data_IF_668681289249
#
_entry.id   IF_668681289249
#
_cell.length_a   1.000
_cell.length_b   1.000
_cell.length_c   1.000
_cell.angle_alpha   90.00
_cell.angle_beta   90.00
_cell.angle_gamma   90.00
#
_symmetry.space_group_name_H-M   'P 1'
#
loop_
_entity.id
_entity.type
_entity.pdbx_description
1 polymer ?
#
# COMPACT_ATOMS: atom_id res chain seq x y z
N UNK A 1 18.31 -49.46 44.38
CA UNK A 1 16.85 -48.61 44.92
C UNK A 1 17.79 -47.42 44.89
N UNK A 2 17.59 -46.35 44.44
CA UNK A 2 15.99 -45.90 43.77
C UNK A 2 16.32 -45.18 42.69
N UNK A 3 15.55 -45.47 41.21
CA UNK A 3 15.31 -44.85 40.10
C UNK A 3 14.43 -43.38 40.42
N UNK A 4 15.27 -41.76 40.17
CA UNK A 4 14.58 -40.97 39.87
C UNK A 4 14.20 -40.68 38.22
N UNK A 5 13.18 -40.87 38.26
CA UNK A 5 12.36 -40.99 36.80
C UNK A 5 12.16 -39.09 36.67
N UNK A 6 12.32 -38.66 35.53
CA UNK A 6 12.27 -37.24 34.78
C UNK A 6 10.68 -37.24 34.61
N UNK A 7 9.73 -37.73 34.63
CA UNK A 7 8.48 -37.55 34.00
C UNK A 7 8.49 -36.64 32.71
N UNK A 8 7.92 -36.83 31.43
CA UNK A 8 7.75 -36.11 30.08
C UNK A 8 6.73 -34.99 30.61
N UNK A 9 7.45 -33.74 30.40
CA UNK A 9 6.46 -32.44 30.33
C UNK A 9 5.23 -32.60 29.57
N UNK A 10 4.15 -33.25 29.24
CA UNK A 10 3.04 -33.41 28.56
C UNK A 10 2.21 -31.84 28.25
N UNK A 11 3.10 -31.25 27.16
CA UNK A 11 2.24 -29.94 26.84
C UNK A 11 1.32 -30.38 25.75
N UNK A 12 0.28 -31.05 26.19
CA UNK A 12 -1.47 -31.08 25.19
C UNK A 12 -2.01 -30.04 26.09
N UNK A 13 -1.48 -28.88 25.57
CA UNK A 13 -2.30 -27.77 25.13
C UNK A 13 -3.51 -27.47 24.28
N UNK A 14 -4.19 -27.99 23.98
CA UNK A 14 -5.67 -28.03 22.92
C UNK A 14 -6.45 -26.51 23.17
N UNK A 15 -5.72 -25.76 22.52
CA UNK A 15 -6.71 -24.80 22.55
C UNK A 15 -7.34 -24.27 20.96
N UNK A 16 -8.33 -24.81 20.97
CA UNK A 16 -9.10 -25.12 19.16
C UNK A 16 -9.31 -23.29 18.91
N UNK A 17 -9.36 -23.41 17.54
CA UNK A 17 -9.01 -22.60 16.55
C UNK A 17 -8.23 -22.86 15.66
N UNK A 18 -8.78 -23.12 14.96
CA UNK A 18 -7.84 -23.64 13.04
C UNK A 18 -7.36 -22.12 12.48
N UNK A 19 -6.31 -22.28 13.24
CA UNK A 19 -5.15 -20.86 12.49
C UNK A 19 -5.22 -21.35 11.32
N UNK A 20 -5.82 -21.16 10.10
CA UNK A 20 -5.44 -20.89 8.63
C UNK A 20 -3.54 -20.72 8.91
N UNK A 21 -2.53 -22.01 9.12
CA UNK A 21 -1.17 -21.69 8.04
C UNK A 21 -0.91 -20.50 7.68
N UNK A 22 -0.46 -19.54 7.58
CA UNK A 22 -0.06 -18.20 7.19
C UNK A 22 -0.12 -18.95 5.05
N UNK A 23 0.79 -19.73 5.23
CA UNK A 23 1.38 -20.38 4.11
C UNK A 23 0.16 -20.99 3.76
N UNK A 24 -0.93 -21.97 4.24
CA UNK A 24 -2.52 -22.11 3.82
C UNK A 24 -3.02 -20.96 3.10
N UNK A 25 -3.27 -19.61 3.64
CA UNK A 25 -3.46 -18.10 2.69
C UNK A 25 -2.66 -17.64 1.77
N UNK A 26 -1.63 -17.41 1.98
CA UNK A 26 -0.56 -17.31 0.75
C UNK A 26 -1.03 -18.69 -0.76
N UNK A 27 -1.32 -19.92 -0.34
CA UNK A 27 -1.28 -20.75 -0.95
C UNK A 27 -2.88 -20.65 -1.81
N UNK A 28 -3.91 -19.86 -0.73
CA UNK A 28 -5.65 -19.90 -1.32
C UNK A 28 -5.03 -18.95 -2.46
N UNK A 29 -4.51 -17.49 -1.88
CA UNK A 29 -4.72 -16.26 -2.81
C UNK A 29 -3.47 -16.18 -4.14
N UNK A 30 -2.94 -17.05 -4.12
CA UNK A 30 -2.26 -17.92 -5.23
C UNK A 30 -2.98 -18.18 -6.44
N UNK A 31 -3.71 -19.20 -5.78
CA UNK A 31 -4.74 -20.26 -6.57
C UNK A 31 -6.22 -19.33 -7.35
N UNK A 32 -6.08 -18.41 -5.85
CA UNK A 32 -7.70 -17.91 -6.82
C UNK A 32 -6.78 -16.84 -7.98
N UNK A 33 -5.86 -16.10 -7.68
CA UNK A 33 -5.32 -15.44 -8.59
C UNK A 33 -5.05 -15.87 -10.29
N UNK A 34 -4.51 -16.99 -10.33
CA UNK A 34 -4.48 -17.73 -10.96
C UNK A 34 -5.73 -18.30 -12.16
N UNK A 35 -6.75 -18.68 -10.87
CA UNK A 35 -8.24 -18.71 -11.50
C UNK A 35 -8.52 -17.68 -12.06
N UNK A 36 -8.56 -16.62 -11.60
CA UNK A 36 -8.92 -15.09 -12.17
C UNK A 36 -8.24 -14.71 -13.29
N UNK A 37 -7.03 -15.25 -13.95
CA UNK A 37 -6.40 -15.12 -15.14
C UNK A 37 -6.78 -16.16 -16.06
N UNK A 38 -7.13 -17.40 -15.42
CA UNK A 38 -7.73 -18.25 -16.48
C UNK A 38 -8.88 -17.83 -17.17
N UNK A 39 -10.12 -17.30 -16.08
CA UNK A 39 -11.33 -17.05 -16.70
C UNK A 39 -10.93 -16.11 -17.62
N UNK A 40 -10.48 -14.91 -17.07
CA UNK A 40 -10.11 -13.77 -17.79
C UNK A 40 -9.58 -14.20 -19.10
N UNK A 41 -8.22 -15.25 -19.69
CA UNK A 41 -8.18 -15.80 -20.51
C UNK A 41 -9.23 -16.45 -22.02
N UNK A 42 -9.67 -17.02 -20.70
CA UNK A 42 -10.80 -17.77 -21.68
C UNK A 42 -12.02 -17.37 -22.04
N UNK A 43 -12.70 -16.33 -20.84
CA UNK A 43 -13.35 -15.36 -21.69
C UNK A 43 -13.02 -14.98 -23.08
N UNK A 44 -11.51 -13.95 -23.30
CA UNK A 44 -11.01 -13.11 -23.83
C UNK A 44 -11.54 -14.12 -25.76
N UNK A 45 -10.85 -15.86 -25.12
CA UNK A 45 -10.46 -16.14 -26.40
C UNK A 45 -12.11 -16.81 -26.61
N UNK A 46 -13.00 -16.91 -26.12
CA UNK A 46 -13.91 -17.23 -26.55
C UNK A 46 -14.86 -16.09 -27.37
N UNK A 47 -15.14 -14.81 -26.93
CA UNK A 47 -15.57 -13.81 -27.25
C UNK A 47 -14.52 -13.55 -28.99
N UNK A 48 -13.66 -13.88 -29.24
CA UNK A 48 -12.37 -13.64 -30.19
C UNK A 48 -12.94 -14.80 -31.52
N UNK A 49 -13.49 -16.12 -30.94
CA UNK A 49 -13.52 -17.63 -31.14
C UNK A 49 -15.22 -17.25 -31.89
N UNK A 50 -16.37 -16.77 -30.86
CA UNK A 50 -17.73 -16.39 -31.41
C UNK A 50 -18.20 -15.06 -32.62
N UNK A 51 -16.79 -14.11 -32.13
CA UNK A 51 -16.85 -12.92 -33.59
C UNK A 51 -15.98 -13.25 -34.13
N UNK A 52 -15.13 -14.55 -34.77
CA UNK A 52 -14.31 -14.38 -35.61
C UNK A 52 -14.29 -14.10 -37.05
N UNK A 53 -15.62 -14.30 -37.69
CA UNK A 53 -16.04 -13.34 -38.71
C UNK A 53 -16.65 -12.47 -38.95
N UNK A 54 -17.03 -11.78 -37.86
CA UNK A 54 -18.04 -10.47 -38.13
C UNK A 54 -17.03 -9.49 -37.92
N UNK A 55 -16.95 -8.37 -39.21
CA UNK A 55 -16.35 -7.40 -39.47
C UNK A 55 -16.44 -6.34 -38.69
N UNK A 56 -16.13 -5.24 -37.97
CA UNK A 56 -15.79 -4.16 -37.51
C UNK A 56 -15.12 -2.95 -38.07
N UNK A 57 -15.66 -1.54 -38.24
CA UNK A 57 -14.74 -0.54 -38.67
C UNK A 57 -13.21 -0.40 -37.74
N UNK A 58 -13.47 -0.83 -36.45
CA UNK A 58 -12.77 -0.37 -35.60
C UNK A 58 -11.56 -1.92 -35.04
N UNK A 59 -10.64 -1.84 -35.14
CA UNK A 59 -9.34 -2.97 -35.14
C UNK A 59 -10.27 -2.96 -33.28
N UNK A 60 -10.94 -3.65 -32.74
CA UNK A 60 -11.35 -3.94 -31.46
C UNK A 60 -11.03 -5.90 -31.04
N UNK A 61 -10.55 -5.80 -32.44
CA UNK A 61 -10.60 -7.26 -32.29
C UNK A 61 -8.85 -7.48 -31.91
N UNK A 62 -7.96 -6.73 -32.87
CA UNK A 62 -6.68 -6.71 -32.41
C UNK A 62 -6.54 -6.19 -31.07
N UNK A 63 -6.82 -5.40 -30.65
CA UNK A 63 -7.10 -4.98 -28.84
C UNK A 63 -7.36 -6.34 -28.17
N UNK A 64 -8.06 -7.26 -28.55
CA UNK A 64 -8.61 -8.12 -27.43
C UNK A 64 -7.70 -9.09 -28.20
N UNK A 65 -7.27 -9.54 -28.95
CA UNK A 65 -5.84 -9.96 -29.38
C UNK A 65 -4.49 -10.04 -28.79
N UNK A 66 -4.05 -9.11 -28.58
CA UNK A 66 -2.93 -8.66 -28.31
C UNK A 66 -3.37 -8.15 -26.96
N UNK A 67 -4.02 -7.85 -26.11
CA UNK A 67 -4.44 -7.65 -24.79
C UNK A 67 -4.55 -9.64 -24.25
N UNK A 68 -4.71 -10.05 -25.17
CA UNK A 68 -4.81 -12.05 -24.81
C UNK A 68 -3.40 -12.42 -24.23
N UNK A 69 -2.40 -12.02 -25.67
CA UNK A 69 -0.92 -12.49 -25.40
C UNK A 69 -0.61 -11.73 -24.37
N UNK A 70 -0.77 -10.54 -24.14
CA UNK A 70 0.25 -9.87 -22.78
C UNK A 70 -0.18 -10.46 -21.53
N UNK A 71 -1.49 -10.84 -21.51
CA UNK A 71 -2.46 -11.65 -20.47
C UNK A 71 -1.26 -12.97 -20.26
N UNK A 72 -1.43 -14.11 -21.47
CA UNK A 72 -0.89 -15.21 -21.43
C UNK A 72 1.23 -15.09 -21.08
N UNK A 73 1.37 -13.85 -21.42
CA UNK A 73 2.79 -13.28 -21.12
C UNK A 73 2.85 -13.50 -19.32
N UNK A 74 2.00 -12.55 -18.98
CA UNK A 74 1.80 -12.16 -17.31
C UNK A 74 1.79 -12.81 -16.56
N UNK A 75 1.21 -14.47 -17.47
CA UNK A 75 0.17 -15.30 -16.12
C UNK A 75 1.29 -16.21 -16.34
N UNK A 76 2.22 -16.86 -17.48
CA UNK A 76 3.44 -17.57 -17.62
C UNK A 76 4.22 -16.92 -16.33
N UNK A 77 4.54 -15.39 -16.67
CA UNK A 77 5.38 -15.50 -15.76
C UNK A 77 5.15 -15.43 -13.72
N UNK A 78 4.24 -14.82 -13.60
CA UNK A 78 2.99 -15.43 -12.71
C UNK A 78 3.78 -17.19 -12.37
N UNK A 79 3.34 -17.51 -13.05
CA UNK A 79 3.39 -19.15 -12.79
C UNK A 79 4.45 -19.37 -12.73
N UNK A 80 5.62 -18.92 -12.96
CA UNK A 80 7.40 -19.06 -13.39
C UNK A 80 7.60 -18.60 -11.65
N UNK A 81 7.10 -17.33 -11.34
CA UNK A 81 7.79 -16.65 -9.81
C UNK A 81 7.31 -17.42 -8.70
N UNK A 82 5.80 -18.37 -8.74
CA UNK A 82 4.94 -18.84 -8.04
C UNK A 82 5.13 -20.37 -8.02
N UNK A 83 5.85 -20.78 -8.84
CA UNK A 83 6.45 -22.60 -9.00
C UNK A 83 6.89 -23.23 -7.76
N UNK A 84 7.66 -22.49 -7.45
CA UNK A 84 8.21 -22.78 -6.30
C UNK A 84 7.53 -23.19 -4.83
N UNK A 85 6.48 -22.15 -4.65
CA UNK A 85 5.46 -22.02 -3.55
C UNK A 85 4.28 -23.45 -3.91
N UNK A 86 4.09 -23.85 -4.80
CA UNK A 86 3.46 -24.91 -4.81
C UNK A 86 4.01 -26.47 -4.56
N UNK A 87 5.14 -26.35 -4.18
CA UNK A 87 6.35 -27.54 -3.97
C UNK A 87 7.13 -27.76 -2.76
N UNK A 88 6.91 -26.32 -1.93
CA UNK A 88 7.86 -26.25 -0.32
C UNK A 88 7.04 -26.54 0.53
N UNK A 89 7.08 -26.65 1.82
CA UNK A 89 6.31 -27.10 3.25
C UNK A 89 7.01 -25.88 4.00
N UNK A 90 8.05 -25.05 3.66
CA UNK A 90 9.06 -23.89 4.47
C UNK A 90 8.75 -22.86 3.37
N UNK A 91 8.59 -21.74 4.16
CA UNK A 91 9.11 -20.18 3.02
C UNK A 91 10.38 -20.21 2.65
N UNK A 92 10.37 -20.26 1.27
CA UNK A 92 11.85 -20.24 1.08
C UNK A 92 12.48 -18.51 1.09
N UNK A 93 13.61 -18.15 1.23
CA UNK A 93 13.79 -16.88 1.35
C UNK A 93 13.80 -16.76 -0.11
N UNK A 94 12.72 -15.74 -0.03
CA UNK A 94 12.66 -14.81 -1.69
C UNK A 94 13.17 -14.03 -2.11
N UNK A 95 14.36 -14.90 -2.92
CA UNK A 95 15.24 -14.08 -3.85
C UNK A 95 14.73 -13.83 -5.19
N UNK A 96 14.31 -12.73 -5.24
CA UNK A 96 14.29 -12.39 -6.67
C UNK A 96 15.60 -12.66 -7.89
N UNK A 97 14.75 -12.94 -8.89
CA UNK A 97 15.12 -12.89 -10.02
C UNK A 97 15.01 -11.79 -10.73
N UNK A 98 16.31 -10.97 -11.03
CA UNK A 98 16.50 -9.88 -11.26
C UNK A 98 15.70 -9.22 -12.87
N UNK A 99 16.15 -10.47 -13.92
CA UNK A 99 15.44 -10.24 -14.78
C UNK A 99 14.08 -10.57 -15.31
N UNK A 100 13.80 -11.84 -14.23
CA UNK A 100 12.53 -11.91 -14.47
C UNK A 100 11.43 -10.54 -13.44
N UNK A 101 11.81 -10.19 -12.77
CA UNK A 101 11.37 -8.50 -12.08
C UNK A 101 11.18 -7.33 -13.35
N UNK A 102 12.28 -7.38 -13.90
CA UNK A 102 12.49 -6.37 -15.16
C UNK A 102 11.42 -6.51 -16.19
N UNK A 103 11.33 -8.22 -16.79
CA UNK A 103 10.19 -8.63 -17.72
C UNK A 103 9.03 -8.46 -17.17
N UNK A 104 8.85 -8.59 -15.90
CA UNK A 104 7.32 -8.40 -14.88
C UNK A 104 6.97 -7.16 -15.77
N UNK A 105 7.70 -6.09 -14.93
CA UNK A 105 7.66 -4.72 -14.92
C UNK A 105 6.98 -3.88 -16.50
N UNK A 106 8.28 -4.33 -17.69
CA UNK A 106 7.79 -4.33 -18.72
C UNK A 106 6.88 -4.76 -19.17
N UNK A 107 5.87 -6.06 -19.05
CA UNK A 107 5.13 -6.31 -19.35
C UNK A 107 3.82 -5.46 -18.72
N UNK A 108 4.01 -4.87 -17.52
CA UNK A 108 2.66 -4.24 -17.12
C UNK A 108 2.80 -2.49 -17.63
N UNK A 109 4.07 -2.01 -18.15
CA UNK A 109 4.15 -0.99 -18.72
C UNK A 109 3.85 -1.39 -20.03
N UNK A 110 3.88 -1.86 -21.00
CA UNK A 110 3.43 -2.18 -22.27
C UNK A 110 1.63 -2.77 -21.93
N UNK A 111 1.32 -3.39 -20.67
CA UNK A 111 -0.01 -3.23 -20.75
C UNK A 111 -1.26 -2.01 -20.62
N UNK A 112 -0.03 -1.17 -19.83
CA UNK A 112 -1.13 -0.01 -19.25
C UNK A 112 -0.88 0.60 -20.87
N UNK A 113 0.31 0.98 -21.41
CA UNK A 113 -0.14 1.58 -23.13
C UNK A 113 -0.72 0.70 -23.78
N UNK A 114 -1.42 -0.56 -24.19
CA UNK A 114 -2.05 -0.93 -24.92
C UNK A 114 -3.68 -0.66 -24.13
N UNK A 115 -3.84 -0.09 -23.07
CA UNK A 115 -5.43 0.37 -22.38
C UNK A 115 -5.50 1.81 -22.82
N UNK A 116 -4.45 2.19 -22.76
CA UNK A 116 -4.53 3.40 -23.74
C UNK A 116 -5.44 3.49 -25.13
N UNK A 117 -4.39 2.88 -25.91
CA UNK A 117 -4.82 2.39 -27.22
C UNK A 117 -6.24 1.74 -27.37
N UNK A 118 -6.45 1.08 -26.60
CA UNK A 118 -7.73 -0.01 -26.52
C UNK A 118 -8.97 1.35 -26.22
N UNK A 119 -8.69 2.29 -25.17
CA UNK A 119 -9.58 3.35 -25.13
C UNK A 119 -9.45 4.54 -26.10
N UNK A 120 -8.96 4.89 -26.65
CA UNK A 120 -9.01 5.50 -27.47
C UNK A 120 -9.25 5.05 -28.83
N UNK A 121 -9.59 3.42 -29.04
CA UNK A 121 -10.52 3.08 -30.37
C UNK A 121 -11.85 2.80 -29.79
N UNK A 122 -12.12 2.95 -28.48
CA UNK A 122 -13.37 2.48 -27.82
C UNK A 122 -14.38 3.90 -28.07
N UNK A 123 -13.35 5.07 -27.45
CA UNK A 123 -13.83 6.25 -28.13
C UNK A 123 -14.37 6.62 -29.57
N UNK A 124 -13.62 6.24 -30.66
CA UNK A 124 -13.41 6.26 -32.01
C UNK A 124 -15.04 6.07 -32.26
N UNK A 125 -15.14 4.92 -31.69
CA UNK A 125 -16.02 4.06 -32.30
C UNK A 125 -17.79 4.52 -31.40
N UNK A 126 -18.63 5.03 -32.89
CA UNK A 126 -19.74 5.65 -32.49
C UNK A 126 -20.88 4.24 -32.45
N UNK A 127 -20.90 3.63 -33.29
CA UNK A 127 -21.91 2.52 -33.32
C UNK A 127 -21.50 1.20 -33.01
N UNK A 128 -20.61 0.77 -32.30
CA UNK A 128 -20.08 -0.41 -32.10
C UNK A 128 -20.58 -0.94 -30.89
N UNK A 129 -21.67 -0.49 -30.02
CA UNK A 129 -22.07 -0.73 -29.13
C UNK A 129 -23.75 -1.60 -29.88
N UNK A 130 -24.17 -1.03 -30.90
CA UNK A 130 -25.72 -1.73 -31.24
C UNK A 130 -25.12 -2.57 -32.24
N UNK A 131 -24.15 -2.87 -33.02
CA UNK A 131 -23.24 -3.54 -33.86
C UNK A 131 -22.87 -4.84 -33.53
N UNK A 132 -22.07 -4.69 -32.48
CA UNK A 132 -21.06 -5.72 -31.59
C UNK A 132 -21.40 -5.50 -30.10
N UNK A 133 -22.29 -5.66 -29.86
CA UNK A 133 -22.45 -5.31 -28.02
C UNK A 133 -21.59 -6.23 -27.30
N UNK A 134 -21.12 -7.65 -27.98
CA UNK A 134 -20.24 -8.40 -26.68
C UNK A 134 -18.89 -8.04 -26.58
N UNK A 135 -18.86 -7.44 -28.06
CA UNK A 135 -17.23 -7.61 -28.73
C UNK A 135 -16.79 -6.25 -27.47
N UNK A 136 -17.71 -4.64 -27.63
CA UNK A 136 -17.49 -3.69 -27.01
C UNK A 136 -17.50 -3.64 -25.65
N UNK A 137 -18.64 -4.35 -25.02
CA UNK A 137 -18.95 -4.10 -23.46
C UNK A 137 -17.73 -5.29 -22.89
N UNK A 138 -17.02 -6.41 -23.57
CA UNK A 138 -15.87 -7.00 -22.97
C UNK A 138 -14.65 -5.78 -23.18
N UNK A 139 -14.16 -5.47 -24.44
CA UNK A 139 -13.08 -4.46 -24.24
C UNK A 139 -13.50 -3.32 -23.27
N UNK A 140 -14.90 -2.96 -23.25
CA UNK A 140 -14.49 -1.54 -22.33
C UNK A 140 -14.73 -2.15 -21.00
N UNK A 141 -15.04 -3.02 -20.33
CA UNK A 141 -14.87 -3.86 -19.58
C UNK A 141 -13.63 -4.11 -18.79
N UNK A 142 -12.63 -4.93 -19.82
CA UNK A 142 -11.27 -4.74 -19.38
C UNK A 142 -10.67 -3.65 -19.47
N UNK A 143 -10.49 -2.89 -19.99
CA UNK A 143 -10.36 -1.46 -20.22
C UNK A 143 -10.62 -0.56 -19.40
N UNK A 144 -11.90 -0.65 -18.68
CA UNK A 144 -12.35 0.34 -17.80
C UNK A 144 -11.54 -0.55 -15.84
N UNK A 145 -11.68 -1.76 -15.56
CA UNK A 145 -10.72 -2.39 -14.89
C UNK A 145 -9.87 -2.17 -15.14
N UNK A 146 -8.61 -2.09 -16.17
CA UNK A 146 -7.26 -1.48 -16.03
C UNK A 146 -7.08 -0.24 -15.53
N UNK A 147 -7.55 0.86 -15.69
CA UNK A 147 -7.34 1.91 -15.66
C UNK A 147 -8.08 1.90 -13.63
N UNK A 148 -8.93 1.29 -13.65
CA UNK A 148 -9.30 1.45 -11.96
C UNK A 148 -7.95 0.77 -11.26
N UNK A 149 -7.52 -0.10 -11.92
CA UNK A 149 -6.66 -0.94 -11.23
C UNK A 149 -4.99 0.07 -11.01
N UNK A 150 -5.17 1.32 -11.87
CA UNK A 150 -3.74 1.63 -11.63
C UNK A 150 -3.77 2.98 -10.84
N UNK A 151 -5.17 3.44 -11.38
CA UNK A 151 -5.72 4.76 -10.69
C UNK A 151 -5.72 4.69 -9.37
N UNK A 152 -6.71 3.34 -8.17
CA UNK A 152 -6.92 3.28 -7.59
C UNK A 152 -5.49 3.36 -6.37
N UNK A 153 -4.76 2.88 -6.50
CA UNK A 153 -3.75 2.83 -5.48
C UNK A 153 -2.42 4.50 -5.69
N UNK A 154 -2.81 5.21 -6.47
CA UNK A 154 -2.21 6.43 -6.69
C UNK A 154 -3.29 7.27 -5.73
N UNK A 155 -4.67 7.17 -6.27
CA UNK A 155 -5.77 7.61 -5.28
C UNK A 155 -5.66 7.11 -3.62
N UNK A 156 -5.42 6.38 -3.57
CA UNK A 156 -5.37 5.94 -2.69
C UNK A 156 -4.04 6.30 -1.10
N UNK A 157 -2.80 6.26 -2.33
CA UNK A 157 -1.73 7.21 -1.91
C UNK A 157 -2.09 8.55 -1.13
N UNK A 158 -2.29 9.37 -2.08
CA UNK A 158 -2.36 10.68 -2.28
C UNK A 158 -3.54 10.54 -1.03
N UNK A 159 -4.60 9.86 -0.97
CA UNK A 159 -5.77 10.25 0.30
C UNK A 159 -4.59 10.01 1.50
N UNK A 160 -4.16 8.79 1.61
CA UNK A 160 -3.33 8.35 2.88
C UNK A 160 -2.22 9.67 3.10
N UNK A 161 -1.15 10.29 1.98
CA UNK A 161 -0.18 11.26 2.06
C UNK A 161 -0.98 12.50 2.64
N UNK A 162 -2.62 12.67 2.07
CA UNK A 162 -3.54 13.82 3.28
C UNK A 162 -3.75 13.53 4.25
N UNK A 163 -4.10 12.03 4.88
CA UNK A 163 -4.37 12.03 6.22
C UNK A 163 -3.27 11.74 7.02
N UNK A 164 -1.99 11.84 6.68
CA UNK A 164 -0.87 12.20 7.38
C UNK A 164 -0.53 13.52 7.57
N UNK A 165 -0.66 14.52 6.53
CA UNK A 165 -0.49 15.83 6.54
C UNK A 165 -1.73 16.46 7.79
N UNK A 166 -2.85 15.75 7.42
CA UNK A 166 -4.08 16.25 9.02
C UNK A 166 -3.15 15.94 9.89
N UNK A 167 -2.81 14.10 10.42
CA UNK A 167 -2.65 14.03 11.46
C UNK A 167 -1.24 14.39 12.17
N UNK A 168 -0.42 15.93 11.34
CA UNK A 168 0.72 16.32 12.18
C UNK A 168 -0.22 17.03 13.21
N UNK A 169 -0.14 17.03 14.59
CA UNK A 169 -0.67 17.40 15.62
C UNK A 169 -0.52 18.78 15.60
N UNK A 170 -1.90 19.46 15.19
CA UNK A 170 -2.25 20.89 16.08
C UNK A 170 -1.05 21.43 17.33
N UNK A 171 -0.37 21.43 17.47
CA UNK A 171 0.35 21.84 18.92
C UNK A 171 -0.42 23.36 19.49
N UNK A 172 -0.52 22.66 21.00
CA UNK A 172 -1.33 23.90 21.22
C UNK A 172 -0.10 25.47 21.73
N UNK A 173 -0.73 26.26 21.26
CA UNK A 173 -0.29 27.70 20.94
C UNK A 173 -1.13 28.41 21.69
N UNK A 174 -0.31 29.09 22.68
CA UNK A 174 -1.10 30.41 23.80
C UNK A 174 -0.07 31.74 23.84
N UNK A 175 -0.97 32.72 23.51
CA UNK A 175 -0.08 34.09 23.59
C UNK A 175 0.15 34.51 25.20
N UNK A 176 1.42 34.60 25.58
CA UNK A 176 1.92 34.76 26.81
C UNK A 176 1.23 36.02 27.47
N UNK A 177 0.57 36.17 28.34
CA UNK A 177 -0.04 37.43 29.38
C UNK A 177 0.30 37.32 30.59
N UNK A 178 0.72 36.78 31.41
CA UNK A 178 1.16 37.22 32.75
C UNK A 178 1.82 34.99 33.40
N UNK A 179 2.57 35.46 34.49
CA UNK A 179 2.77 34.08 35.31
C UNK A 179 2.02 33.21 35.62
N UNK A 180 0.96 33.14 35.38
CA UNK A 180 -0.31 32.31 35.51
C UNK A 180 -0.43 31.05 34.77
N UNK A 181 -0.01 31.18 33.37
CA UNK A 181 -0.37 30.45 32.38
C UNK A 181 0.29 28.76 32.40
N UNK A 182 1.74 29.19 32.79
CA UNK A 182 3.20 28.38 32.67
C UNK A 182 3.53 27.85 34.35
N UNK A 183 3.06 26.29 34.03
CA UNK A 183 3.31 25.74 35.31
C UNK A 183 4.60 25.45 35.95
N UNK A 184 5.48 25.69 35.46
CA UNK A 184 7.13 25.84 36.01
C UNK A 184 7.63 27.20 36.35
N UNK A 185 8.49 26.96 36.58
CA UNK A 185 9.27 28.45 37.23
C UNK A 185 10.25 29.29 35.88
N UNK A 186 10.68 28.13 34.90
CA UNK A 186 11.13 28.12 33.66
C UNK A 186 10.24 29.58 32.59
N UNK A 187 10.34 30.70 32.90
CA UNK A 187 10.25 31.63 31.67
C UNK A 187 10.77 32.32 30.95
N UNK A 188 11.54 31.19 30.48
CA UNK A 188 12.92 31.67 29.09
C UNK A 188 12.52 30.41 28.11
N UNK A 189 12.57 30.70 26.73
CA UNK A 189 12.89 29.91 25.69
C UNK A 189 14.25 29.09 25.79
N UNK A 190 14.26 27.94 25.84
CA UNK A 190 15.57 27.21 26.15
C UNK A 190 16.51 27.43 24.31
N UNK A 191 15.81 27.80 23.33
CA UNK A 191 16.71 27.45 21.97
C UNK A 191 17.48 29.04 21.91
N UNK A 192 16.77 29.72 22.15
CA UNK A 192 16.98 31.29 21.57
C UNK A 192 17.68 31.89 23.02
N UNK A 193 17.12 30.98 24.10
CA UNK A 193 18.01 31.77 26.26
C UNK A 193 17.01 32.74 25.97
N UNK A 194 15.78 33.31 25.85
CA UNK A 194 15.39 34.84 26.48
C UNK A 194 14.19 34.73 26.89
N UNK A 195 13.98 35.75 27.48
CA UNK A 195 12.24 35.35 28.47
C UNK A 195 11.40 35.59 27.43
N UNK A 196 10.30 35.05 28.00
CA UNK A 196 9.13 35.22 27.51
C UNK A 196 8.31 36.55 27.59
N UNK A 197 7.76 37.30 25.89
CA UNK A 197 7.18 38.87 26.47
C UNK A 197 5.94 38.92 26.09
N UNK A 198 5.51 39.53 26.53
CA UNK A 198 3.46 39.43 26.67
C UNK A 198 3.61 39.69 25.36
N UNK A 199 2.07 38.93 24.63
CA UNK A 199 1.53 39.18 23.27
C UNK A 199 2.56 38.22 21.98
N UNK A 200 3.87 37.23 22.82
CA UNK A 200 4.30 36.73 21.61
C UNK A 200 3.56 34.78 21.88
N UNK A 201 3.64 34.51 20.89
CA UNK A 201 3.32 33.29 21.29
C UNK A 201 4.13 32.09 21.43
N UNK A 202 3.68 30.85 22.55
CA UNK A 202 4.40 30.30 22.58
C UNK A 202 3.86 28.79 22.86
N UNK A 203 4.69 27.99 22.05
CA UNK A 203 4.33 26.75 21.44
C UNK A 203 4.55 25.74 22.47
N UNK A 204 3.62 24.74 23.02
CA UNK A 204 4.08 23.25 23.92
C UNK A 204 3.84 21.95 23.17
N UNK A 205 4.89 21.27 23.23
CA UNK A 205 5.01 20.03 22.80
C UNK A 205 4.11 18.97 23.20
N UNK A 206 3.70 17.42 22.69
CA UNK A 206 3.15 16.90 23.94
C UNK A 206 3.94 16.24 24.75
N UNK A 207 5.03 16.43 24.77
CA UNK A 207 5.62 16.17 26.07
C UNK A 207 5.36 17.59 26.88
N UNK A 208 4.86 18.20 27.05
CA UNK A 208 4.67 19.15 27.65
C UNK A 208 5.39 20.37 27.65
N UNK A 209 6.68 20.09 27.41
CA UNK A 209 7.97 21.66 26.93
C UNK A 209 7.11 22.68 26.29
N UNK A 210 7.76 23.89 26.57
CA UNK A 210 7.25 25.36 25.70
C UNK A 210 8.24 25.57 25.60
N UNK A 211 8.08 27.16 24.36
CA UNK A 211 9.26 27.33 23.80
C UNK A 211 8.62 28.52 22.45
N UNK A 212 9.27 29.59 22.43
CA UNK A 212 8.53 30.35 21.36
C UNK A 212 8.08 29.52 20.02
N UNK A 213 7.13 30.02 19.37
CA UNK A 213 6.57 29.31 18.16
C UNK A 213 7.71 29.82 17.14
N UNK A 214 8.50 30.76 16.90
CA UNK A 214 9.38 30.67 15.94
C UNK A 214 10.22 29.85 16.10
N UNK A 215 10.93 29.81 17.09
CA UNK A 215 12.29 29.26 17.49
C UNK A 215 12.22 27.63 17.51
N UNK A 216 10.98 26.83 17.86
CA UNK A 216 10.54 25.42 17.78
C UNK A 216 10.33 25.17 16.06
N UNK A 217 9.57 25.89 15.47
CA UNK A 217 9.06 25.56 14.01
C UNK A 217 9.72 25.80 13.37
N UNK A 218 11.53 26.53 13.70
CA UNK A 218 12.56 26.47 12.89
C UNK A 218 13.46 25.18 13.14
N UNK A 219 13.39 24.52 14.66
CA UNK A 219 13.86 23.30 15.33
C UNK A 219 13.01 21.73 14.30
N UNK A 220 11.82 22.02 14.47
CA UNK A 220 11.05 20.87 13.95
C UNK A 220 10.49 20.46 12.49
N UNK A 221 11.24 21.84 11.59
CA UNK A 221 12.02 21.79 10.63
C UNK A 221 12.71 20.92 10.08
N UNK A 222 13.59 20.50 11.27
CA UNK A 222 14.55 19.84 10.93
C UNK A 222 14.78 18.40 11.55
N UNK A 223 14.32 18.73 12.64
CA UNK A 223 14.05 17.18 13.69
C UNK A 223 12.37 17.15 14.74
N UNK A 224 11.81 16.01 13.98
CA UNK A 224 10.57 16.23 14.69
C UNK A 224 10.77 15.41 16.39
N UNK A 225 11.86 16.21 16.91
CA UNK A 225 11.81 15.69 18.70
C UNK A 225 12.23 17.04 19.15
N UNK A 226 12.10 16.51 20.46
CA UNK A 226 11.72 17.96 21.88
C UNK A 226 13.46 18.35 21.61
N UNK A 227 13.56 19.46 21.70
CA UNK A 227 15.04 19.80 22.40
C UNK A 227 15.73 19.64 23.45
N UNK A 228 14.50 19.42 24.73
CA UNK A 228 15.05 19.47 25.87
C UNK A 228 15.46 17.75 26.22
N UNK A 229 13.80 17.24 26.15
CA UNK A 229 13.94 15.81 26.05
C UNK A 229 14.31 14.29 24.97
N UNK A 230 14.25 14.73 23.71
CA UNK A 230 14.64 13.99 22.85
C UNK A 230 13.42 13.76 22.09
N UNK A 231 12.02 13.32 22.97
CA UNK A 231 10.63 12.88 22.48
C UNK A 231 10.35 13.01 21.27
N UNK A 232 9.94 11.88 20.77
CA UNK A 232 9.50 12.58 19.30
C UNK A 232 7.97 13.33 19.54
N UNK A 233 8.26 14.14 18.63
CA UNK A 233 6.51 14.63 18.75
C UNK A 233 5.19 13.97 18.00
N UNK A 234 5.37 13.09 17.36
CA UNK A 234 4.41 12.26 16.84
C UNK A 234 4.15 11.23 17.75
N UNK A 235 2.81 11.24 18.33
CA UNK A 235 2.09 10.15 19.28
C UNK A 235 2.26 8.73 18.82
N UNK A 236 2.13 8.33 17.71
CA UNK A 236 2.41 7.55 16.68
C UNK A 236 3.68 6.84 16.90
N UNK A 237 4.69 7.41 17.28
CA UNK A 237 5.90 6.39 17.74
C UNK A 237 5.86 5.72 18.62
N UNK A 238 5.61 5.91 19.69
CA UNK A 238 5.08 5.45 21.17
C UNK A 238 4.27 4.02 20.99
N UNK A 239 3.51 4.17 19.82
CA UNK A 239 2.67 3.08 19.53
C UNK A 239 3.44 2.09 18.71
N UNK A 240 4.74 2.44 17.73
CA UNK A 240 5.24 1.14 16.77
C UNK A 240 6.50 0.84 17.88
N UNK A 241 7.10 1.71 18.32
CA UNK A 241 8.83 1.18 19.13
C UNK A 241 8.52 1.16 20.87
N UNK A 242 7.55 0.38 21.63
CA UNK A 242 7.68 0.55 22.98
C UNK A 242 9.17 0.93 23.45
N UNK A 243 8.99 1.54 24.09
CA UNK A 243 10.25 2.11 24.91
C UNK A 243 11.69 1.07 25.18
N UNK A 244 12.30 0.48 24.62
CA UNK A 244 13.61 -0.29 24.63
C UNK A 244 14.04 0.19 26.62
N UNK A 245 13.08 -0.17 27.29
CA UNK A 245 13.86 -0.64 29.10
C UNK A 245 14.50 0.29 29.40
N UNK A 246 13.21 1.12 30.44
CA UNK A 246 14.37 1.37 31.56
C UNK A 246 14.36 0.24 32.48
N UNK A 247 15.96 0.19 31.97
CA UNK A 247 17.07 -1.22 33.01
C UNK A 247 18.02 0.02 33.91
#
# INVERSE_FOLDING_TARGET
>A
MERDGVDPVDDRGTRGGSRISALGCIKFLIVVDLIIRVIKISSISVVLYLKRNEKCKVPLKLFLFVYLLITLARTVTFISKNRAFFHIERIPEFRDNPDLALFSNFIEALLLFWYLIGFHWLQDCSNCKNTNPLLYYMSALWVGLGFFMFIAPLLAIMFLLILVAFIRPTLKVINFKDTNDIPDDTYHCTICFEQYEEGVPIKFLPCEHHFHCSCVDEWLNLKDTCPLCKKNINLLYDLVDPPENEL
#
